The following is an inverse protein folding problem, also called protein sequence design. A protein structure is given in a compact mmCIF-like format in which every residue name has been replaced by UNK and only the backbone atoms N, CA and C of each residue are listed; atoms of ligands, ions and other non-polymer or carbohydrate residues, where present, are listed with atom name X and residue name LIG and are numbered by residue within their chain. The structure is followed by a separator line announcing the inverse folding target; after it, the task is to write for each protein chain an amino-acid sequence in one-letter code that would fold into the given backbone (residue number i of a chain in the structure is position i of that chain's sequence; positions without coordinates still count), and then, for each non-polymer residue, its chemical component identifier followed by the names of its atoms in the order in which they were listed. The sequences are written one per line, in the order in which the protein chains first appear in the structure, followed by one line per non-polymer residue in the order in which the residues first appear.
data_IF_534882525277
#
_entry.id   IF_534882525277
#
_cell.length_a   1.000
_cell.length_b   1.000
_cell.length_c   1.000
_cell.angle_alpha   90.00
_cell.angle_beta   90.00
_cell.angle_gamma   90.00
#
_symmetry.space_group_name_H-M   'P 1'
#
loop_
_entity.id
_entity.type
_entity.pdbx_description
1 polymer ?
#
# COMPACT_ATOMS: atom_id res chain seq x y z
N UNK A 1 8.61 -21.75 -2.73
CA UNK A 1 7.02 -20.91 -3.24
C UNK A 1 6.09 -21.85 -2.59
N UNK A 2 5.49 -20.93 -1.35
CA UNK A 2 4.52 -21.51 -0.27
C UNK A 2 2.73 -21.29 -1.08
N UNK A 3 2.68 -21.42 -1.82
CA UNK A 3 1.40 -20.98 -2.47
C UNK A 3 0.33 -22.29 -2.91
N UNK A 4 1.03 -23.41 -2.28
CA UNK A 4 0.49 -24.72 -2.90
C UNK A 4 -1.49 -24.48 -2.39
N UNK A 5 -1.57 -24.14 -1.29
CA UNK A 5 -3.32 -23.97 -0.93
C UNK A 5 -4.08 -23.08 -1.80
N UNK A 6 -3.42 -22.05 -2.07
CA UNK A 6 -4.18 -20.95 -3.13
C UNK A 6 -4.79 -21.34 -4.04
N UNK A 7 -5.76 -20.93 -4.42
CA UNK A 7 -6.88 -21.43 -5.62
C UNK A 7 -7.14 -20.46 -6.29
N UNK A 8 -7.36 -20.13 -7.91
CA UNK A 8 -8.05 -19.69 -9.02
C UNK A 8 -8.86 -18.90 -8.35
N UNK A 9 -9.49 -17.67 -8.62
CA UNK A 9 -10.81 -17.38 -7.87
C UNK A 9 -11.26 -17.52 -6.75
N UNK A 10 -10.40 -17.72 -5.83
CA UNK A 10 -10.68 -17.65 -4.51
C UNK A 10 -10.18 -16.21 -3.48
N UNK A 11 -11.08 -16.36 -2.38
CA UNK A 11 -10.57 -15.19 -1.85
C UNK A 11 -10.16 -15.57 -0.16
N UNK A 12 -9.04 -15.20 -0.52
CA UNK A 12 -8.55 -15.23 1.05
C UNK A 12 -8.04 -13.84 1.86
N UNK A 13 -7.50 -14.15 3.16
CA UNK A 13 -7.02 -12.99 3.96
C UNK A 13 -5.90 -12.51 4.01
N UNK A 14 -5.14 -11.56 3.83
CA UNK A 14 -4.23 -10.74 3.45
C UNK A 14 -3.60 -9.84 4.36
N UNK A 15 -2.33 -9.62 5.02
CA UNK A 15 -1.64 -8.36 5.09
C UNK A 15 -0.61 -8.19 4.70
N UNK A 16 -0.61 -6.96 4.02
CA UNK A 16 0.76 -6.38 3.21
C UNK A 16 1.03 -4.95 4.46
N UNK A 17 2.58 -4.36 3.57
CA UNK A 17 3.01 -3.28 4.25
C UNK A 17 2.29 -2.02 2.60
N UNK A 18 2.08 -0.96 2.95
CA UNK A 18 2.12 0.22 2.16
C UNK A 18 3.50 0.44 1.64
N UNK A 19 3.49 0.24 0.70
CA UNK A 19 5.03 0.80 -0.29
C UNK A 19 4.57 2.08 -0.96
N UNK A 20 3.53 2.14 -1.24
CA UNK A 20 3.28 3.52 -2.10
C UNK A 20 2.12 3.50 -3.18
N UNK A 21 1.53 4.33 -3.91
CA UNK A 21 0.88 4.65 -5.18
C UNK A 21 1.40 4.64 -5.94
N UNK A 22 0.61 4.32 -7.53
CA UNK A 22 0.46 4.89 -8.76
C UNK A 22 -0.44 4.76 -9.34
N UNK A 23 -0.62 5.10 -10.39
CA UNK A 23 -1.42 5.72 -11.49
C UNK A 23 -1.33 4.54 -12.75
N UNK A 24 -2.01 3.48 -12.94
CA UNK A 24 -1.63 2.79 -14.03
C UNK A 24 -2.71 3.46 -15.59
N UNK A 25 -1.99 3.29 -16.62
CA UNK A 25 -2.21 4.21 -17.82
C UNK A 25 -2.71 2.90 -18.84
N UNK A 26 -2.89 1.79 -18.47
CA UNK A 26 -3.60 0.76 -19.42
C UNK A 26 -5.04 0.61 -19.80
N UNK A 27 -5.34 1.69 -19.71
CA UNK A 27 -6.91 2.13 -20.41
C UNK A 27 -6.56 3.85 -21.37
N UNK A 28 -5.39 4.21 -20.90
CA UNK A 28 -5.53 5.85 -21.59
C UNK A 28 -5.14 5.58 -23.00
N UNK A 29 -5.77 4.43 -24.15
CA UNK A 29 -5.20 4.80 -25.43
C UNK A 29 -6.22 4.50 -26.18
N UNK A 30 -7.89 4.16 -25.84
CA UNK A 30 -8.80 4.41 -26.70
C UNK A 30 -9.96 5.81 -26.03
N UNK A 31 -9.73 6.81 -27.00
CA UNK A 31 -11.26 8.11 -26.75
C UNK A 31 -11.20 8.62 -25.61
N UNK A 32 -10.76 10.12 -25.57
CA UNK A 32 -11.17 11.39 -24.90
C UNK A 32 -11.62 11.21 -23.76
N UNK A 33 -11.52 10.13 -22.79
CA UNK A 33 -11.21 10.40 -21.39
C UNK A 33 -9.73 9.57 -20.96
N UNK A 34 -9.32 9.99 -20.35
CA UNK A 34 -7.59 9.64 -19.40
C UNK A 34 -8.28 8.84 -18.75
N UNK A 35 -8.35 7.83 -18.61
CA UNK A 35 -9.05 6.95 -17.69
C UNK A 35 -7.71 6.08 -16.68
N UNK A 36 -6.98 6.95 -16.16
CA UNK A 36 -6.08 6.49 -15.16
C UNK A 36 -6.54 6.05 -13.75
N UNK A 37 -6.60 4.55 -13.84
CA UNK A 37 -6.00 3.73 -12.20
C UNK A 37 -5.74 4.14 -11.33
N UNK A 38 -6.28 4.27 -9.87
CA UNK A 38 -5.51 4.71 -8.76
C UNK A 38 -5.87 3.26 -8.34
N UNK A 39 -3.70 2.74 -7.34
CA UNK A 39 -3.42 1.47 -7.37
C UNK A 39 -2.38 2.14 -6.18
N UNK A 40 -3.08 1.32 -4.91
CA UNK A 40 -1.97 1.05 -4.00
C UNK A 40 -0.92 0.02 -4.23
N UNK A 41 0.75 0.14 -3.75
CA UNK A 41 1.50 -0.87 -4.00
C UNK A 41 1.95 -1.12 -2.66
N UNK A 42 1.94 -2.08 -2.92
CA UNK A 42 2.34 -3.28 -1.14
C UNK A 42 3.79 -3.92 -1.69
N UNK A 43 4.61 -4.12 0.28
CA UNK A 43 5.33 -4.86 -0.14
C UNK A 43 5.01 -5.99 1.16
N UNK A 44 5.73 -7.04 1.30
CA UNK A 44 6.10 -7.79 2.51
C UNK A 44 4.38 -8.64 2.52
N UNK A 45 3.77 -8.65 1.37
CA UNK A 45 2.53 -9.71 1.13
C UNK A 45 3.36 -11.12 2.07
N UNK A 46 1.74 -11.22 2.78
CA UNK A 46 1.39 -12.86 3.45
C UNK A 46 -0.04 -13.08 3.40
N UNK A 47 -0.33 -14.06 3.17
CA UNK A 47 -1.88 -14.55 3.27
C UNK A 47 -1.86 -15.53 4.85
N UNK A 48 -3.04 -15.91 4.50
CA UNK A 48 -3.31 -16.53 5.94
C UNK A 48 -3.89 -18.06 5.47
N UNK A 49 -2.82 -19.03 5.95
CA UNK A 49 -3.15 -20.41 5.79
C UNK A 49 -4.26 -21.09 6.70
N UNK A 50 -4.86 -22.22 6.04
CA UNK A 50 -5.49 -22.77 6.60
C UNK A 50 -5.55 -23.81 8.19
N UNK A 51 -4.05 -23.46 8.57
CA UNK A 51 -3.82 -23.46 10.21
C UNK A 51 -3.73 -21.69 10.91
N UNK A 52 -4.46 -20.85 10.71
CA UNK A 52 -4.79 -19.78 10.60
C UNK A 52 -2.85 -18.62 11.07
N UNK A 53 -1.91 -19.09 10.30
CA UNK A 53 -0.76 -18.73 10.29
C UNK A 53 -0.62 -17.98 8.75
N UNK A 54 -0.22 -16.65 9.21
CA UNK A 54 0.13 -15.90 8.34
C UNK A 54 1.25 -16.36 7.35
N UNK A 55 1.71 -16.39 5.81
CA UNK A 55 2.51 -17.05 5.51
C UNK A 55 3.42 -16.13 4.02
N UNK A 56 4.81 -15.55 4.29
CA UNK A 56 5.00 -15.15 3.05
C UNK A 56 4.60 -15.23 2.01
N UNK A 57 4.22 -14.69 0.83
CA UNK A 57 3.60 -14.79 -0.26
C UNK A 57 4.42 -14.33 -1.70
N UNK A 58 4.72 -12.88 -1.15
CA UNK A 58 5.26 -12.62 -2.31
C UNK A 58 5.81 -11.02 -1.94
N UNK A 59 6.85 -10.66 -2.59
CA UNK A 59 7.58 -9.04 -1.51
C UNK A 59 7.15 -8.18 -2.10
N UNK A 60 6.06 -7.74 -3.16
CA UNK A 60 5.50 -7.03 -3.65
C UNK A 60 3.92 -7.58 -4.17
N UNK A 61 2.93 -6.54 -4.41
CA UNK A 61 1.72 -6.53 -5.06
C UNK A 61 0.88 -5.08 -5.00
N UNK A 62 -0.19 -5.05 -6.30
CA UNK A 62 -0.79 -4.08 -6.39
C UNK A 62 -2.20 -4.41 -6.42
N UNK A 63 -3.08 -3.43 -5.72
CA UNK A 63 -4.20 -3.37 -5.41
C UNK A 63 -5.15 -2.03 -5.70
N UNK A 64 -6.07 -2.05 -6.92
CA UNK A 64 -7.16 -1.29 -7.04
C UNK A 64 -6.83 -0.31 -6.19
N UNK A 65 -6.73 1.08 -5.74
CA UNK A 65 -7.31 1.89 -4.53
C UNK A 65 -8.79 2.59 -4.65
N UNK A 66 -9.46 1.38 -4.69
CA UNK A 66 -10.90 1.72 -4.83
C UNK A 66 -11.74 2.25 -3.55
N UNK A 67 -13.11 2.52 -3.38
CA UNK A 67 -13.31 2.82 -2.10
C UNK A 67 -13.58 2.69 -0.95
N UNK A 68 -13.44 1.04 -0.97
CA UNK A 68 -13.31 0.18 0.36
C UNK A 68 -11.41 0.69 1.00
N UNK A 69 -10.53 0.66 0.32
CA UNK A 69 -9.41 1.34 0.94
C UNK A 69 -9.46 2.66 1.37
N UNK A 70 -10.01 3.96 0.53
CA UNK A 70 -10.42 4.93 0.47
C UNK A 70 -11.46 5.34 1.68
N UNK A 71 -11.82 4.56 2.31
CA UNK A 71 -12.29 4.45 3.74
C UNK A 71 -12.02 4.50 4.65
N UNK A 72 -10.50 4.16 4.75
CA UNK A 72 -9.83 4.18 5.66
C UNK A 72 -8.75 5.63 5.68
N UNK A 73 -9.31 6.57 4.75
CA UNK A 73 -8.36 7.63 4.99
C UNK A 73 -7.07 7.46 4.14
N UNK A 74 -6.16 8.42 4.47
CA UNK A 74 -5.05 8.98 4.32
C UNK A 74 -4.35 7.51 4.53
N UNK A 75 -3.09 6.91 3.59
CA UNK A 75 -2.40 5.56 4.12
C UNK A 75 -1.08 6.42 3.76
N UNK A 76 -0.24 5.92 5.27
CA UNK A 76 1.02 6.33 5.26
C UNK A 76 1.97 5.02 4.63
N UNK A 77 3.25 5.08 3.91
CA UNK A 77 4.28 4.20 3.73
C UNK A 77 5.03 3.53 4.81
N UNK A 78 5.08 2.13 4.48
CA UNK A 78 5.07 1.15 5.87
C UNK A 78 3.58 0.99 6.81
N UNK A 79 2.71 1.29 6.50
CA UNK A 79 1.75 1.00 7.64
C UNK A 79 1.43 -0.43 7.06
N UNK A 80 1.28 -1.44 7.89
CA UNK A 80 0.19 -2.69 7.43
C UNK A 80 -1.00 -2.51 7.31
N UNK A 81 -1.85 -3.32 6.52
CA UNK A 81 -3.12 -3.30 6.25
C UNK A 81 -3.24 -4.86 6.17
N UNK A 82 -4.56 -5.20 6.39
CA UNK A 82 -5.26 -6.55 6.11
C UNK A 82 -6.39 -6.12 5.75
N UNK A 83 -6.40 -7.29 4.57
CA UNK A 83 -8.03 -7.48 3.55
C UNK A 83 -8.01 -8.53 2.93
N UNK A 84 -9.14 -8.67 2.54
CA UNK A 84 -10.04 -9.96 1.81
C UNK A 84 -9.62 -9.74 0.24
N UNK A 85 -8.83 -10.34 -0.27
CA UNK A 85 -9.09 -10.28 -2.27
C UNK A 85 -8.87 -11.63 -2.41
N UNK A 86 -9.55 -11.48 -4.10
CA UNK A 86 -9.64 -12.78 -4.64
C UNK A 86 -8.14 -12.52 -5.45
N UNK A 87 -7.81 -13.86 -5.91
CA UNK A 87 -6.36 -14.31 -6.60
C UNK A 87 -6.82 -14.77 -8.21
N UNK A 88 -6.71 -13.27 -9.06
CA UNK A 88 -7.59 -13.40 -10.35
C UNK A 88 -6.36 -14.61 -11.50
N UNK A 89 -5.12 -15.30 -11.10
CA UNK A 89 -4.39 -15.86 -11.91
C UNK A 89 -3.79 -17.19 -11.70
N UNK A 90 -3.64 -17.85 -12.14
CA UNK A 90 -3.22 -19.36 -12.06
C UNK A 90 -1.96 -19.36 -11.36
N UNK A 91 -1.14 -18.62 -11.82
CA UNK A 91 0.26 -18.52 -11.74
C UNK A 91 0.53 -17.58 -10.09
N UNK A 92 0.86 -18.68 -9.67
CA UNK A 92 1.00 -17.97 -7.85
C UNK A 92 2.44 -17.07 -8.16
N UNK A 93 3.44 -17.26 -9.12
CA UNK A 93 4.49 -17.05 -9.22
C UNK A 93 4.02 -14.96 -9.59
N UNK A 94 2.97 -14.79 -9.72
CA UNK A 94 2.35 -13.38 -10.51
C UNK A 94 1.44 -12.64 -9.84
N UNK A 95 1.28 -12.58 -8.19
CA UNK A 95 0.80 -12.59 -7.22
C UNK A 95 1.04 -10.58 -7.36
N UNK A 96 1.62 -10.44 -8.47
CA UNK A 96 2.21 -8.34 -8.45
C UNK A 96 0.53 -8.18 -9.36
N UNK A 97 0.22 -8.72 -10.05
CA UNK A 97 -0.94 -8.20 -10.58
C UNK A 97 -2.35 -9.03 -10.60
N UNK A 98 -2.59 -9.71 -9.31
CA UNK A 98 -3.19 -10.60 -9.13
C UNK A 98 -4.42 -10.61 -8.07
N UNK A 99 -4.46 -9.62 -7.35
CA UNK A 99 -5.09 -9.51 -6.23
C UNK A 99 -6.06 -8.52 -6.72
N UNK A 100 -7.68 -8.93 -6.73
CA UNK A 100 -8.60 -7.81 -7.38
C UNK A 100 -9.51 -8.04 -6.26
N UNK A 101 -10.63 -7.21 -5.99
CA UNK A 101 -11.92 -6.76 -5.14
C UNK A 101 -11.33 -6.98 -3.90
N UNK A 102 -10.73 -5.84 -3.40
CA UNK A 102 -9.93 -5.86 -1.42
C UNK A 102 -11.36 -5.40 -0.92
N UNK A 103 -11.85 -6.38 0.03
CA UNK A 103 -12.35 -6.61 1.17
C UNK A 103 -11.91 -6.37 2.49
N UNK A 104 -13.05 -5.88 3.29
CA UNK A 104 -12.87 -6.22 4.76
C UNK A 104 -11.49 -5.53 4.83
N UNK A 105 -11.19 -4.67 4.69
CA UNK A 105 -9.66 -3.54 4.81
C UNK A 105 -10.00 -3.04 6.34
N UNK A 106 -8.38 -2.94 6.95
CA UNK A 106 -8.32 -2.31 8.01
C UNK A 106 -6.78 -2.32 7.92
N UNK A 107 -6.36 -0.95 9.01
CA UNK A 107 -5.12 -0.81 9.47
C UNK A 107 -4.89 -1.57 10.43
N UNK A 108 -3.44 -2.56 10.48
CA UNK A 108 -3.30 -3.34 11.96
C UNK A 108 -1.88 -2.74 12.65
N UNK A 109 -1.31 -1.80 11.85
CA UNK A 109 -0.05 -1.23 12.69
C UNK A 109 -0.48 0.28 11.38
N UNK A 110 -0.99 1.18 12.45
CA UNK A 110 -1.24 2.67 12.09
C UNK A 110 0.52 3.02 12.27
N UNK A 111 0.99 3.96 11.45
CA UNK A 111 2.07 4.94 11.55
C UNK A 111 1.96 6.44 12.21
N UNK A 112 0.50 6.69 11.51
CA UNK A 112 -0.52 7.94 11.47
C UNK A 112 -1.21 8.21 12.85
N UNK A 113 -1.13 8.65 13.65
CA UNK A 113 -2.09 8.83 14.51
C UNK A 113 -3.11 9.91 14.57
N UNK A 114 -3.68 10.37 13.49
CA UNK A 114 -4.56 10.75 12.55
C UNK A 114 -4.40 11.36 10.72
N UNK A 115 -5.92 10.80 10.60
CA UNK A 115 -5.89 10.59 9.36
C UNK A 115 -7.24 11.52 8.67
N UNK A 116 -6.42 11.49 7.51
CA UNK A 116 -7.82 12.58 6.86
C UNK A 116 -8.62 12.09 5.60
N UNK A 117 -9.35 12.32 5.47
CA UNK A 117 -10.37 11.48 4.30
C UNK A 117 -9.78 11.27 2.78
N UNK A 118 -10.04 10.37 2.39
CA UNK A 118 -9.48 10.11 1.14
C UNK A 118 -10.86 10.26 0.34
N UNK A 119 -11.23 11.12 -1.61
CA UNK A 119 -12.22 11.15 -1.83
C UNK A 119 -12.86 9.64 -2.47
N UNK A 120 -14.40 9.59 -2.41
CA UNK A 120 -14.93 8.09 -2.72
C UNK A 120 -14.99 8.58 -4.34
N UNK A 121 -14.43 9.30 -5.29
CA UNK A 121 -14.48 9.91 -6.90
C UNK A 121 -13.06 9.29 -7.39
N UNK A 122 -12.60 8.01 -8.44
CA UNK A 122 -11.70 7.68 -8.28
C UNK A 122 -11.17 8.54 -9.30
N UNK A 123 -11.41 10.02 -10.32
CA UNK A 123 -11.03 11.32 -10.63
C UNK A 123 -10.15 11.65 -9.38
N UNK A 124 -10.71 11.73 -8.47
CA UNK A 124 -10.43 13.01 -7.71
C UNK A 124 -9.41 12.20 -6.29
N UNK A 125 -9.29 10.53 -6.66
CA UNK A 125 -8.29 9.58 -5.88
C UNK A 125 -6.57 9.59 -7.42
N UNK A 126 -7.32 9.75 -8.60
CA UNK A 126 -6.20 10.14 -9.16
C UNK A 126 -5.44 10.84 -8.87
N UNK A 127 -5.80 12.24 -8.76
CA UNK A 127 -5.43 13.52 -8.23
C UNK A 127 -5.12 13.47 -6.88
N UNK A 128 -5.41 13.18 -6.14
CA UNK A 128 -4.96 12.31 -4.82
C UNK A 128 -3.29 11.97 -4.88
N UNK A 129 -3.51 10.52 -5.80
CA UNK A 129 -2.18 9.87 -5.91
C UNK A 129 -0.91 11.00 -6.38
N UNK A 130 -1.36 11.35 -7.85
CA UNK A 130 -0.16 13.00 -8.32
C UNK A 130 0.03 13.72 -7.37
N UNK A 131 -0.50 13.99 -6.48
CA UNK A 131 -0.30 14.71 -5.25
C UNK A 131 0.95 14.51 -4.12
N UNK A 132 0.48 13.30 -3.83
CA UNK A 132 1.37 12.71 -2.64
C UNK A 132 2.85 12.03 -3.34
N UNK A 133 2.78 11.95 -4.77
CA UNK A 133 3.70 11.28 -5.50
C UNK A 133 4.71 12.42 -6.25
N UNK A 134 3.93 13.80 -6.57
CA UNK A 134 4.25 15.28 -6.73
C UNK A 134 4.81 14.70 -8.97
N UNK A 135 5.35 15.92 -9.34
CA UNK A 135 6.06 15.53 -10.87
C UNK A 135 7.19 14.59 -10.84
N UNK A 136 7.34 13.66 -10.59
CA UNK A 136 8.58 12.87 -10.71
C UNK A 136 8.53 12.17 -12.12
N UNK A 137 10.01 11.91 -12.98
CA UNK A 137 10.17 11.44 -13.69
C UNK A 137 9.95 10.35 -14.47
N UNK A 138 8.84 9.99 -15.38
CA UNK A 138 8.43 8.24 -15.30
C UNK A 138 7.26 7.96 -14.77
N UNK A 139 6.63 9.23 -14.21
CA UNK A 139 4.85 9.04 -13.69
C UNK A 139 4.29 10.29 -14.48
N UNK A 140 3.01 9.26 -14.63
CA UNK A 140 1.73 10.16 -15.14
C UNK A 140 1.91 11.06 -14.29
N UNK A 141 1.28 12.59 -14.77
CA UNK A 141 0.95 14.03 -13.96
C UNK A 141 0.64 14.65 -14.85
N UNK A 142 -1.16 15.09 -14.23
CA UNK A 142 -1.63 16.13 -14.68
C UNK A 142 -2.01 16.89 -13.20
N UNK A 143 -1.84 18.10 -13.42
CA UNK A 143 -1.85 19.77 -12.44
C UNK A 143 -3.36 19.69 -12.89
N UNK A 144 -4.63 19.66 -13.45
CA UNK A 144 -5.43 19.46 -13.67
C UNK A 144 -6.16 18.86 -12.59
N UNK A 145 -5.69 17.70 -12.30
CA UNK A 145 -6.82 16.13 -11.55
C UNK A 145 -5.71 16.78 -10.30
N UNK A 146 -4.71 17.48 -10.33
CA UNK A 146 -4.49 17.80 -8.71
C UNK A 146 -5.02 18.73 -8.23
N UNK A 147 -5.47 19.88 -8.77
CA UNK A 147 -6.25 20.76 -8.83
C UNK A 147 -7.59 20.46 -7.82
N UNK A 148 -8.10 19.48 -9.40
CA UNK A 148 -9.56 18.98 -8.40
C UNK A 148 -9.56 18.62 -7.45
N UNK A 149 -8.45 17.42 -6.77
CA UNK A 149 -7.73 16.92 -6.01
C UNK A 149 -8.10 18.31 -4.50
N UNK A 150 -7.03 19.17 -4.99
CA UNK A 150 -7.08 20.17 -3.92
C UNK A 150 -8.32 21.05 -3.40
N UNK A 151 -9.09 21.36 -4.68
CA UNK A 151 -10.69 22.09 -4.40
C UNK A 151 -11.46 21.18 -3.18
N UNK A 152 -11.40 20.07 -4.00
CA UNK A 152 -12.08 18.46 -2.24
C UNK A 152 -11.73 19.04 -1.35
N UNK A 153 -10.36 19.28 -1.57
CA UNK A 153 -9.55 18.86 0.42
C UNK A 153 -9.88 20.29 0.91
N UNK A 154 -9.65 21.87 0.47
CA UNK A 154 -10.94 23.13 0.78
C UNK A 154 -11.86 22.79 1.38
N UNK A 155 -13.03 21.82 0.19
CA UNK A 155 -14.58 21.72 1.11
C UNK A 155 -14.14 20.79 2.25
N UNK A 156 -13.73 19.54 2.11
CA UNK A 156 -13.58 19.01 2.63
C UNK A 156 -12.57 18.28 3.85
N UNK A 157 -12.01 19.45 4.15
CA UNK A 157 -11.03 19.52 5.55
C UNK A 157 -9.62 17.87 5.58
N UNK A 158 -9.05 18.50 4.21
CA UNK A 158 -8.11 17.43 3.83
C UNK A 158 -6.63 18.19 4.15
N UNK A 159 -5.93 16.80 4.64
CA UNK A 159 -4.27 17.97 4.34
C UNK A 159 -3.20 16.88 3.59
N UNK A 160 -3.24 17.91 2.72
CA UNK A 160 -2.46 18.28 1.51
C UNK A 160 -1.09 17.93 1.96
N UNK A 161 -0.19 16.88 0.91
CA UNK A 161 1.14 16.05 1.01
C UNK A 161 1.52 15.51 2.74
N UNK A 162 0.36 14.86 3.27
CA UNK A 162 0.76 14.76 4.77
C UNK A 162 1.18 13.51 4.55
N UNK A 163 0.68 12.57 3.79
CA UNK A 163 1.32 11.05 3.56
C UNK A 163 2.35 11.21 3.67
N UNK A 164 2.95 12.16 2.79
CA UNK A 164 4.39 11.92 2.16
C UNK A 164 5.37 12.40 3.13
N UNK A 165 5.17 13.49 3.75
CA UNK A 165 5.50 14.09 5.05
C UNK A 165 5.95 12.91 5.74
N UNK A 166 5.10 12.11 6.06
CA UNK A 166 5.04 11.36 7.75
C UNK A 166 6.18 9.82 7.25
N UNK A 167 5.87 9.39 5.62
CA UNK A 167 6.86 8.64 5.26
C UNK A 167 8.54 8.71 5.12
N UNK A 168 8.98 10.40 5.39
CA UNK A 168 10.13 10.74 5.12
C UNK A 168 10.43 10.57 6.75
N UNK A 169 9.55 10.50 7.86
CA UNK A 169 10.07 10.05 9.01
C UNK A 169 10.61 9.44 9.56
N UNK A 170 12.02 8.91 9.41
CA UNK A 170 12.85 7.51 10.24
C UNK A 170 12.11 7.36 10.69
N UNK A 171 11.80 5.83 11.11
CA UNK A 171 11.56 5.57 12.91
C UNK A 171 12.85 5.47 13.76
N UNK A 172 13.01 6.19 14.67
CA UNK A 172 13.70 6.63 15.58
C UNK A 172 13.82 5.27 16.38
N UNK A 173 15.10 4.80 15.46
CA UNK A 173 15.71 3.65 16.73
C UNK A 173 17.06 3.99 17.59
N UNK A 174 16.23 4.45 18.59
CA UNK A 174 17.09 3.99 19.25
C UNK A 174 17.44 2.58 19.51
N UNK A 175 18.77 2.27 19.19
CA UNK A 175 19.30 0.68 19.29
C UNK A 175 20.12 0.65 20.68
N UNK A 176 19.56 1.02 21.72
CA UNK A 176 19.89 0.24 22.79
C UNK A 176 20.88 -0.69 23.03
N UNK A 177 22.56 -0.53 22.44
CA UNK A 177 23.15 -1.83 22.55
C UNK A 177 23.65 -2.09 23.68
N UNK A 178 23.22 -3.77 23.90
CA UNK A 178 23.23 -4.13 25.33
C UNK A 178 24.67 -4.99 24.33
N UNK A 179 25.88 -4.31 25.67
CA UNK A 179 26.82 -5.32 25.03
C UNK A 179 26.98 -6.33 26.12
N UNK A 180 26.68 -7.29 25.53
CA UNK A 180 26.92 -8.46 26.47
C UNK A 180 28.73 -8.66 26.43
N UNK A 181 29.36 -8.37 27.33
CA UNK A 181 30.72 -8.92 27.69
C UNK A 181 30.80 -10.29 27.94
N UNK A 182 31.70 -11.19 26.76
CA UNK A 182 31.58 -12.74 27.09
C UNK A 182 33.45 -12.70 27.76
N UNK A 183 33.43 -12.58 29.37
CA UNK A 183 34.74 -13.48 29.45
C UNK A 183 35.27 -14.61 28.49
N UNK A 184 36.17 -14.15 28.05
CA UNK A 184 37.29 -15.92 27.66
C UNK A 184 38.12 -15.44 28.93
N UNK A 185 38.36 -16.43 29.81
CA UNK A 185 39.56 -16.89 30.48
C UNK A 185 40.05 -17.77 29.66
N UNK A 186 41.41 -17.45 29.85
CA UNK A 186 42.85 -18.33 29.24
C UNK A 186 43.69 -18.85 30.45
N UNK A 187 43.27 -19.80 31.07
CA UNK A 187 44.32 -20.58 31.76
C UNK A 187 45.72 -20.98 30.93
N UNK A 188 47.06 -21.21 31.72
CA UNK A 188 48.00 -21.98 31.67
C UNK A 188 48.37 -22.34 30.12
N UNK A 189 49.75 -22.25 29.96
CA UNK A 189 50.68 -22.88 30.68
C UNK A 189 52.17 -22.24 30.53
#
# INVERSE_FOLDING_TARGET
MYLSFMRYNHRYTFKADIEGFKVNDEYAASIDEELYKPVVTLENVYCLDPDDKFKFVAIGAELNYGKQLAQLGQLAKGETIQFNARIVSPWAHKLQEDLRNPTKVSIIKPLMKERYPVPDSEKLRVGYIMEVNGPMNGQPYDSHLVHQYDNWCDIYGCKKGFATRQSNTKPSTTIRQNRCHKHYGTDSN
#
